data_IF_462980585136
#
_entry.id   IF_462980585136
#
_cell.length_a   1.000
_cell.length_b   1.000
_cell.length_c   1.000
_cell.angle_alpha   90.00
_cell.angle_beta   90.00
_cell.angle_gamma   90.00
#
_symmetry.space_group_name_H-M   'P 1'
#
loop_
_entity.id
_entity.type
_entity.pdbx_description
1 polymer ?
2 non-polymer ?
3 water ?
#
# COMPACT_ATOMS: atom_id res chain seq x y z
N UNK A 1 1.54 8.71 6.20
CA UNK A 1 2.99 8.91 5.89
C UNK A 1 3.56 10.01 6.80
N UNK A 2 4.64 9.70 7.52
CA UNK A 2 5.28 10.66 8.41
C UNK A 2 6.54 11.24 7.77
N UNK A 3 6.64 12.56 7.78
CA UNK A 3 7.79 13.22 7.20
C UNK A 3 7.89 13.13 5.69
N UNK A 4 6.74 13.10 5.03
CA UNK A 4 6.72 13.02 3.57
C UNK A 4 6.47 14.37 2.95
N UNK A 5 6.02 14.37 1.69
CA UNK A 5 5.73 15.60 0.96
C UNK A 5 4.48 15.36 0.10
N UNK A 6 3.82 16.44 -0.30
CA UNK A 6 2.62 16.34 -1.13
C UNK A 6 3.00 15.77 -2.50
N UNK A 7 2.57 14.55 -2.78
CA UNK A 7 2.87 13.91 -4.06
C UNK A 7 2.64 14.91 -5.18
N UNK A 8 3.51 14.87 -6.19
CA UNK A 8 3.36 15.78 -7.32
C UNK A 8 2.25 15.23 -8.22
N UNK A 9 1.61 16.09 -8.99
CA UNK A 9 0.56 15.66 -9.89
C UNK A 9 1.02 14.50 -10.77
N UNK A 10 0.18 13.48 -10.90
CA UNK A 10 0.50 12.32 -11.72
C UNK A 10 1.67 11.44 -11.28
N UNK A 11 2.12 11.60 -10.03
CA UNK A 11 3.25 10.81 -9.54
C UNK A 11 2.85 9.39 -9.11
N UNK A 12 1.61 9.21 -8.65
CA UNK A 12 1.15 7.90 -8.20
C UNK A 12 -0.19 7.53 -8.86
N UNK A 13 -0.17 7.27 -10.16
CA UNK A 13 -1.39 6.92 -10.90
C UNK A 13 -2.11 5.65 -10.43
N UNK A 14 -1.37 4.75 -9.80
CA UNK A 14 -1.90 3.47 -9.33
C UNK A 14 -2.48 3.49 -7.91
N UNK A 15 -2.49 4.66 -7.28
CA UNK A 15 -3.01 4.78 -5.92
C UNK A 15 -4.52 4.64 -5.81
N UNK A 16 -4.96 3.86 -4.81
CA UNK A 16 -6.37 3.66 -4.53
C UNK A 16 -6.59 3.91 -3.03
N UNK A 17 -7.80 4.32 -2.68
CA UNK A 17 -8.16 4.60 -1.29
C UNK A 17 -9.43 3.87 -0.89
N UNK A 18 -9.38 3.16 0.23
CA UNK A 18 -10.57 2.45 0.71
C UNK A 18 -11.28 3.39 1.66
N UNK A 19 -12.58 3.57 1.45
CA UNK A 19 -13.38 4.44 2.29
C UNK A 19 -14.52 3.67 2.97
N UNK A 20 -14.73 3.95 4.25
CA UNK A 20 -15.77 3.27 5.02
C UNK A 20 -17.15 3.86 4.81
N UNK A 21 -18.10 3.46 5.67
CA UNK A 21 -19.47 3.94 5.61
C UNK A 21 -19.56 5.46 5.73
N UNK A 22 -18.75 6.02 6.63
CA UNK A 22 -18.74 7.47 6.87
C UNK A 22 -17.93 8.25 5.83
N UNK A 23 -17.68 7.63 4.68
CA UNK A 23 -16.92 8.27 3.61
C UNK A 23 -15.53 8.73 4.05
N UNK A 24 -14.95 8.02 5.02
CA UNK A 24 -13.62 8.36 5.51
C UNK A 24 -12.61 7.31 5.04
N UNK A 25 -11.40 7.76 4.70
CA UNK A 25 -10.38 6.85 4.24
C UNK A 25 -9.74 6.11 5.40
N UNK A 26 -9.59 4.80 5.28
CA UNK A 26 -9.00 4.03 6.36
C UNK A 26 -7.85 3.13 5.93
N UNK A 27 -7.67 2.99 4.62
CA UNK A 27 -6.60 2.16 4.09
C UNK A 27 -6.31 2.50 2.64
N UNK A 28 -5.11 2.14 2.19
CA UNK A 28 -4.72 2.39 0.83
C UNK A 28 -4.94 1.17 -0.04
N UNK A 29 -4.53 1.29 -1.30
CA UNK A 29 -4.67 0.20 -2.23
C UNK A 29 -3.86 0.50 -3.48
N UNK A 30 -3.64 -0.52 -4.29
CA UNK A 30 -2.89 -0.38 -5.53
C UNK A 30 -3.71 -0.95 -6.68
N UNK A 31 -3.84 -0.20 -7.76
CA UNK A 31 -4.58 -0.69 -8.92
C UNK A 31 -3.67 -1.70 -9.63
N UNK A 32 -4.22 -2.87 -9.92
CA UNK A 32 -3.45 -3.93 -10.61
C UNK A 32 -3.96 -4.07 -12.04
N UNK A 33 -5.26 -3.85 -12.20
CA UNK A 33 -5.91 -3.94 -13.49
C UNK A 33 -7.23 -3.19 -13.38
N UNK A 34 -8.03 -3.22 -14.44
CA UNK A 34 -9.31 -2.51 -14.46
C UNK A 34 -10.32 -2.99 -13.41
N UNK A 35 -10.25 -4.27 -13.04
CA UNK A 35 -11.18 -4.82 -12.06
C UNK A 35 -10.55 -5.16 -10.72
N UNK A 36 -9.23 -5.25 -10.68
CA UNK A 36 -8.55 -5.65 -9.44
C UNK A 36 -7.69 -4.63 -8.71
N UNK A 37 -7.84 -4.65 -7.39
CA UNK A 37 -7.12 -3.76 -6.48
C UNK A 37 -6.40 -4.62 -5.44
N UNK A 38 -5.16 -4.26 -5.16
CA UNK A 38 -4.35 -4.96 -4.16
C UNK A 38 -4.32 -4.13 -2.88
N UNK A 39 -4.50 -4.78 -1.73
CA UNK A 39 -4.46 -4.07 -0.46
C UNK A 39 -4.01 -5.06 0.62
N UNK A 40 -4.07 -4.61 1.88
CA UNK A 40 -3.65 -5.44 3.01
C UNK A 40 -4.84 -6.22 3.58
N UNK A 41 -4.63 -7.48 3.94
CA UNK A 41 -5.70 -8.30 4.49
C UNK A 41 -6.24 -7.72 5.79
N UNK A 42 -5.36 -7.12 6.60
CA UNK A 42 -5.78 -6.57 7.88
C UNK A 42 -6.71 -5.37 7.79
N UNK A 43 -6.82 -4.78 6.59
CA UNK A 43 -7.70 -3.63 6.36
C UNK A 43 -9.14 -4.12 6.23
N UNK A 44 -9.29 -5.39 5.86
CA UNK A 44 -10.60 -6.00 5.66
C UNK A 44 -11.45 -6.03 6.93
N UNK A 45 -10.83 -6.11 8.10
CA UNK A 45 -11.59 -6.14 9.33
C UNK A 45 -11.61 -4.81 10.06
N UNK A 46 -11.13 -3.76 9.40
CA UNK A 46 -11.11 -2.43 9.99
C UNK A 46 -12.33 -1.64 9.57
N UNK A 47 -13.25 -2.29 8.87
CA UNK A 47 -14.49 -1.65 8.39
C UNK A 47 -15.47 -2.69 7.88
N UNK A 48 -16.76 -2.47 8.13
CA UNK A 48 -17.79 -3.39 7.68
C UNK A 48 -17.99 -3.30 6.18
N UNK A 49 -18.42 -2.13 5.71
CA UNK A 49 -18.64 -1.90 4.29
C UNK A 49 -17.69 -0.82 3.80
N UNK A 50 -17.27 -0.92 2.54
CA UNK A 50 -16.36 0.07 1.98
C UNK A 50 -16.36 0.07 0.46
N UNK A 51 -15.85 1.16 -0.11
CA UNK A 51 -15.76 1.32 -1.54
C UNK A 51 -14.31 1.70 -1.85
N UNK A 52 -13.98 1.81 -3.13
CA UNK A 52 -12.62 2.17 -3.52
C UNK A 52 -12.63 3.46 -4.33
N UNK A 53 -11.76 4.38 -4.00
CA UNK A 53 -11.67 5.64 -4.72
C UNK A 53 -10.33 5.76 -5.43
N UNK A 54 -10.38 6.09 -6.72
CA UNK A 54 -9.17 6.27 -7.51
C UNK A 54 -9.29 7.61 -8.22
N UNK A 55 -8.21 8.06 -8.82
CA UNK A 55 -8.24 9.33 -9.53
C UNK A 55 -7.82 10.50 -8.67
N UNK A 56 -8.01 11.70 -9.21
CA UNK A 56 -7.64 12.94 -8.53
C UNK A 56 -8.50 14.07 -9.09
N UNK A 57 -8.43 15.24 -8.46
CA UNK A 57 -9.21 16.39 -8.89
C UNK A 57 -8.40 17.43 -9.67
N UNK A 58 -7.18 17.08 -10.05
CA UNK A 58 -6.32 17.98 -10.81
C UNK A 58 -6.64 17.90 -12.29
N UNK A 59 -7.73 18.57 -12.68
CA UNK A 59 -8.18 18.57 -14.06
C UNK A 59 -7.34 19.43 -14.99
N UNK A 60 -6.44 20.23 -14.40
CA UNK A 60 -5.57 21.09 -15.20
C UNK A 60 -4.73 20.25 -16.16
N UNK A 61 -4.07 19.23 -15.62
CA UNK A 61 -3.22 18.35 -16.44
C UNK A 61 -4.04 17.29 -17.19
N UNK A 62 -5.13 16.83 -16.58
CA UNK A 62 -5.96 15.82 -17.22
C UNK A 62 -7.33 15.76 -16.57
N UNK A 63 -8.36 15.62 -17.40
CA UNK A 63 -9.74 15.55 -16.92
C UNK A 63 -10.14 14.13 -16.59
N UNK A 64 -11.12 13.99 -15.70
CA UNK A 64 -11.58 12.67 -15.30
C UNK A 64 -12.04 12.67 -13.86
N UNK A 65 -11.29 13.35 -13.01
CA UNK A 65 -11.66 13.42 -11.60
C UNK A 65 -11.44 12.13 -10.83
N UNK A 66 -12.10 12.04 -9.68
CA UNK A 66 -12.01 10.86 -8.81
C UNK A 66 -13.19 9.96 -9.14
N UNK A 67 -12.98 8.65 -9.01
CA UNK A 67 -14.04 7.69 -9.28
C UNK A 67 -14.18 6.74 -8.09
N UNK A 68 -15.41 6.57 -7.62
CA UNK A 68 -15.66 5.68 -6.49
C UNK A 68 -16.23 4.38 -7.05
N UNK A 69 -15.64 3.27 -6.65
CA UNK A 69 -16.08 1.96 -7.11
C UNK A 69 -16.56 1.06 -5.99
N UNK A 70 -17.55 0.25 -6.30
CA UNK A 70 -18.09 -0.68 -5.33
C UNK A 70 -17.29 -1.99 -5.45
N UNK A 71 -17.12 -2.67 -4.32
CA UNK A 71 -16.37 -3.92 -4.33
C UNK A 71 -17.34 -5.10 -4.46
N UNK A 72 -17.12 -5.90 -5.50
CA UNK A 72 -17.96 -7.05 -5.77
C UNK A 72 -17.51 -8.29 -5.00
N UNK A 73 -16.23 -8.61 -5.08
CA UNK A 73 -15.66 -9.77 -4.38
C UNK A 73 -14.41 -9.41 -3.61
N UNK A 74 -14.33 -9.87 -2.36
CA UNK A 74 -13.17 -9.64 -1.52
C UNK A 74 -12.45 -10.98 -1.38
N UNK A 75 -11.18 -11.02 -1.80
CA UNK A 75 -10.40 -12.24 -1.73
C UNK A 75 -9.16 -12.05 -0.86
N UNK A 76 -9.29 -12.45 0.39
CA UNK A 76 -8.24 -12.34 1.39
C UNK A 76 -7.35 -13.58 1.32
N UNK A 77 -6.05 -13.41 1.55
CA UNK A 77 -5.15 -14.57 1.52
C UNK A 77 -5.53 -15.41 2.75
N UNK A 78 -5.98 -16.63 2.50
CA UNK A 78 -6.44 -17.52 3.55
C UNK A 78 -5.44 -17.87 4.64
N UNK A 79 -4.17 -17.57 4.42
CA UNK A 79 -3.16 -17.89 5.42
C UNK A 79 -2.85 -16.71 6.34
N UNK A 80 -3.56 -15.59 6.14
CA UNK A 80 -3.35 -14.42 6.98
C UNK A 80 -3.79 -14.69 8.41
N UNK A 81 -3.02 -14.14 9.35
CA UNK A 81 -3.31 -14.26 10.78
C UNK A 81 -2.74 -13.02 11.46
N UNK A 82 -3.48 -12.42 12.38
CA UNK A 82 -2.98 -11.24 13.06
C UNK A 82 -1.99 -11.61 14.17
N UNK A 83 -1.71 -12.90 14.28
CA UNK A 83 -0.76 -13.36 15.29
C UNK A 83 0.63 -12.95 14.85
N UNK A 84 0.86 -12.96 13.53
CA UNK A 84 2.15 -12.61 12.97
C UNK A 84 2.06 -11.48 11.94
N UNK A 85 0.86 -11.33 11.37
CA UNK A 85 0.58 -10.34 10.33
C UNK A 85 1.30 -10.75 9.05
N UNK A 86 1.55 -12.06 8.95
CA UNK A 86 2.17 -12.65 7.77
C UNK A 86 1.03 -12.84 6.79
N UNK A 87 1.31 -12.83 5.49
CA UNK A 87 0.27 -12.99 4.48
C UNK A 87 -0.74 -11.85 4.55
N UNK A 88 -0.25 -10.66 4.89
CA UNK A 88 -1.08 -9.46 4.98
C UNK A 88 -1.30 -8.92 3.56
N UNK A 89 -2.11 -9.66 2.79
CA UNK A 89 -2.39 -9.29 1.43
C UNK A 89 -3.78 -9.75 1.01
N UNK A 90 -4.46 -8.93 0.22
CA UNK A 90 -5.80 -9.23 -0.24
C UNK A 90 -6.04 -8.61 -1.62
N UNK A 91 -6.91 -9.24 -2.40
CA UNK A 91 -7.24 -8.76 -3.73
C UNK A 91 -8.74 -8.46 -3.77
N UNK A 92 -9.08 -7.29 -4.31
CA UNK A 92 -10.47 -6.86 -4.40
C UNK A 92 -10.92 -6.85 -5.84
N UNK A 93 -12.17 -7.24 -6.06
CA UNK A 93 -12.74 -7.23 -7.40
C UNK A 93 -13.87 -6.21 -7.41
N UNK A 94 -13.75 -5.23 -8.29
CA UNK A 94 -14.75 -4.17 -8.40
C UNK A 94 -15.94 -4.58 -9.25
N UNK A 95 -17.10 -3.98 -8.97
CA UNK A 95 -18.33 -4.27 -9.71
C UNK A 95 -18.18 -3.72 -11.13
N UNK A 96 -17.64 -2.51 -11.22
CA UNK A 96 -17.44 -1.87 -12.50
C UNK A 96 -15.95 -1.62 -12.69
N UNK A 97 -15.46 -1.78 -13.93
CA UNK A 97 -14.04 -1.57 -14.22
C UNK A 97 -13.65 -0.11 -14.13
N UNK A 98 -12.39 0.14 -13.82
CA UNK A 98 -11.88 1.50 -13.73
C UNK A 98 -11.55 2.01 -15.13
N UNK A 99 -11.87 3.27 -15.38
CA UNK A 99 -11.56 3.88 -16.67
C UNK A 99 -10.19 4.50 -16.54
N UNK A 100 -9.19 3.83 -17.14
CA UNK A 100 -7.82 4.31 -17.08
C UNK A 100 -7.56 5.56 -17.90
N UNK A 101 -6.54 6.28 -17.49
CA UNK A 101 -6.10 7.48 -18.17
C UNK A 101 -4.64 7.58 -17.77
N UNK A 102 -3.97 8.65 -18.19
CA UNK A 102 -2.56 8.81 -17.85
C UNK A 102 -2.31 8.93 -16.35
N UNK A 103 -3.24 9.54 -15.62
CA UNK A 103 -3.10 9.71 -14.17
C UNK A 103 -3.85 8.66 -13.34
N UNK A 104 -4.37 7.64 -14.01
CA UNK A 104 -5.08 6.54 -13.36
C UNK A 104 -4.70 5.27 -14.12
N UNK A 105 -3.61 4.63 -13.69
CA UNK A 105 -3.13 3.43 -14.36
C UNK A 105 -2.64 2.37 -13.38
N UNK A 106 -2.61 1.11 -13.82
CA UNK A 106 -2.15 0.01 -12.96
C UNK A 106 -0.66 -0.01 -12.67
N UNK A 107 -0.28 -0.67 -11.59
CA UNK A 107 1.13 -0.78 -11.23
C UNK A 107 1.65 -2.08 -11.85
N UNK A 108 2.97 -2.19 -11.99
CA UNK A 108 3.58 -3.39 -12.56
C UNK A 108 4.00 -4.35 -11.47
N UNK A 109 3.63 -5.62 -11.62
CA UNK A 109 4.02 -6.64 -10.64
C UNK A 109 5.54 -6.80 -10.76
N UNK A 110 6.20 -7.25 -9.68
CA UNK A 110 7.66 -7.41 -9.75
C UNK A 110 8.11 -8.66 -10.50
N UNK A 111 9.29 -8.58 -11.10
CA UNK A 111 9.88 -9.67 -11.84
C UNK A 111 11.17 -10.14 -11.17
N UNK A 112 11.53 -9.44 -10.09
CA UNK A 112 12.73 -9.73 -9.32
C UNK A 112 12.54 -9.20 -7.89
N UNK A 113 13.13 -9.89 -6.89
CA UNK A 113 13.01 -9.45 -5.50
C UNK A 113 13.62 -8.07 -5.27
N UNK A 114 13.18 -7.36 -4.22
CA UNK A 114 13.72 -6.03 -3.93
C UNK A 114 15.19 -6.07 -3.51
N UNK A 115 15.99 -5.15 -4.06
CA UNK A 115 17.40 -5.09 -3.74
C UNK A 115 17.74 -4.03 -2.69
N UNK A 116 18.58 -4.41 -1.73
CA UNK A 116 19.01 -3.52 -0.65
C UNK A 116 19.59 -2.20 -1.16
N UNK A 117 19.14 -1.10 -0.57
CA UNK A 117 19.63 0.20 -0.97
C UNK A 117 18.76 0.87 -2.01
N UNK A 118 18.00 0.07 -2.74
CA UNK A 118 17.12 0.57 -3.78
C UNK A 118 16.12 1.58 -3.20
N UNK A 119 15.88 2.66 -3.95
CA UNK A 119 14.95 3.69 -3.52
C UNK A 119 13.54 3.32 -3.95
N UNK A 120 12.60 3.54 -3.04
CA UNK A 120 11.21 3.21 -3.30
C UNK A 120 10.33 4.40 -2.97
N UNK A 121 9.14 4.41 -3.57
CA UNK A 121 8.19 5.47 -3.34
C UNK A 121 6.99 4.89 -2.60
N UNK A 122 6.74 5.41 -1.40
CA UNK A 122 5.63 4.97 -0.57
C UNK A 122 4.62 6.11 -0.51
N UNK A 123 3.34 5.80 -0.68
CA UNK A 123 2.32 6.84 -0.68
C UNK A 123 1.08 6.43 0.12
N UNK A 124 0.35 7.43 0.60
CA UNK A 124 -0.84 7.16 1.38
C UNK A 124 -1.53 8.39 1.96
N UNK A 125 -2.74 8.18 2.45
CA UNK A 125 -3.55 9.22 3.05
C UNK A 125 -3.60 9.04 4.56
N UNK A 126 -2.72 8.19 5.08
CA UNK A 126 -2.68 7.92 6.51
C UNK A 126 -2.07 9.00 7.38
N UNK A 127 -2.01 8.71 8.67
CA UNK A 127 -1.48 9.64 9.66
C UNK A 127 -0.08 10.17 9.34
N UNK A 128 0.11 11.47 9.55
CA UNK A 128 1.40 12.12 9.29
C UNK A 128 2.14 12.48 10.58
N UNK A 129 1.60 12.07 11.72
CA UNK A 129 2.21 12.39 13.01
C UNK A 129 2.76 11.16 13.74
N UNK A 130 3.98 11.29 14.26
CA UNK A 130 4.63 10.21 15.00
C UNK A 130 3.79 9.86 16.22
N UNK A 131 3.38 10.89 16.95
CA UNK A 131 2.54 10.72 18.14
C UNK A 131 1.40 11.70 18.01
N UNK A 132 0.18 11.19 17.94
CA UNK A 132 -0.98 12.03 17.80
C UNK A 132 -1.62 11.72 16.46
N UNK A 133 -2.71 12.42 16.14
CA UNK A 133 -3.42 12.18 14.89
C UNK A 133 -3.53 13.43 14.01
N UNK A 134 -2.84 13.43 12.89
CA UNK A 134 -2.86 14.54 11.95
C UNK A 134 -2.92 13.97 10.53
N UNK A 135 -4.13 13.92 9.99
CA UNK A 135 -4.34 13.38 8.64
C UNK A 135 -4.26 14.48 7.57
N UNK A 136 -3.68 14.15 6.41
CA UNK A 136 -3.53 15.09 5.30
C UNK A 136 -4.73 15.33 4.38
N UNK A 137 -4.71 16.49 3.74
CA UNK A 137 -5.77 16.87 2.81
C UNK A 137 -5.32 16.44 1.42
N UNK A 138 -4.02 16.19 1.28
CA UNK A 138 -3.46 15.77 0.00
C UNK A 138 -2.66 14.47 0.14
N UNK A 139 -2.64 13.66 -0.93
CA UNK A 139 -1.92 12.41 -0.92
C UNK A 139 -0.44 12.66 -0.58
N UNK A 140 0.10 11.89 0.37
CA UNK A 140 1.49 12.05 0.79
C UNK A 140 2.42 11.06 0.10
N UNK A 141 3.67 11.48 -0.08
CA UNK A 141 4.68 10.65 -0.75
C UNK A 141 5.96 10.59 0.08
N UNK A 142 6.65 9.47 0.02
CA UNK A 142 7.90 9.29 0.75
C UNK A 142 8.87 8.42 -0.03
N UNK A 143 10.10 8.89 -0.15
CA UNK A 143 11.14 8.14 -0.84
C UNK A 143 11.98 7.52 0.27
N UNK A 144 12.13 6.20 0.24
CA UNK A 144 12.90 5.51 1.27
C UNK A 144 13.64 4.32 0.69
N UNK A 145 14.81 3.99 1.24
CA UNK A 145 15.59 2.86 0.74
C UNK A 145 15.15 1.53 1.33
N UNK A 146 15.43 0.46 0.59
CA UNK A 146 15.12 -0.90 1.03
C UNK A 146 16.25 -1.23 2.00
N UNK A 147 15.90 -1.77 3.16
CA UNK A 147 16.90 -2.13 4.17
C UNK A 147 17.28 -3.59 4.03
N UNK A 148 18.51 -3.91 4.44
CA UNK A 148 19.00 -5.28 4.38
C UNK A 148 18.19 -6.10 5.35
N UNK A 149 17.98 -7.37 5.03
CA UNK A 149 17.18 -8.24 5.88
C UNK A 149 17.77 -8.33 7.28
N UNK A 150 19.10 -8.23 7.37
CA UNK A 150 19.81 -8.31 8.65
C UNK A 150 19.38 -7.19 9.60
N UNK A 151 19.30 -5.97 9.07
CA UNK A 151 18.91 -4.82 9.87
C UNK A 151 17.43 -4.91 10.20
N UNK A 152 16.64 -5.45 9.27
CA UNK A 152 15.20 -5.61 9.46
C UNK A 152 14.97 -6.58 10.63
N UNK A 153 15.56 -7.77 10.52
CA UNK A 153 15.43 -8.78 11.55
C UNK A 153 15.97 -8.26 12.89
N UNK A 154 17.01 -7.45 12.83
CA UNK A 154 17.59 -6.89 14.05
C UNK A 154 16.62 -5.92 14.69
N UNK A 155 15.75 -5.32 13.87
CA UNK A 155 14.78 -4.35 14.35
C UNK A 155 13.56 -5.01 15.01
N UNK A 156 13.19 -6.17 14.50
CA UNK A 156 12.04 -6.91 15.02
C UNK A 156 12.44 -8.37 15.16
N UNK A 157 13.24 -8.67 16.21
CA UNK A 157 13.72 -10.04 16.48
C UNK A 157 12.65 -11.12 16.47
N UNK A 158 12.82 -12.10 15.58
CA UNK A 158 11.89 -13.20 15.47
C UNK A 158 10.51 -12.90 14.92
N UNK A 159 10.26 -11.66 14.53
CA UNK A 159 8.95 -11.29 13.99
C UNK A 159 8.94 -11.06 12.48
N UNK A 160 10.09 -11.22 11.85
CA UNK A 160 10.21 -11.02 10.43
C UNK A 160 10.23 -12.34 9.67
N UNK A 161 9.26 -12.55 8.79
CA UNK A 161 9.20 -13.78 8.00
C UNK A 161 9.82 -13.53 6.63
N UNK A 162 9.93 -14.60 5.84
CA UNK A 162 10.49 -14.48 4.51
C UNK A 162 9.57 -13.67 3.59
N UNK A 163 8.31 -13.53 3.99
CA UNK A 163 7.32 -12.77 3.20
C UNK A 163 7.28 -11.30 3.60
N UNK A 164 8.27 -10.87 4.38
CA UNK A 164 8.32 -9.49 4.83
C UNK A 164 9.69 -8.88 4.55
N UNK A 165 9.72 -7.56 4.41
CA UNK A 165 10.95 -6.82 4.18
C UNK A 165 10.78 -5.42 4.75
N UNK A 166 11.90 -4.81 5.14
CA UNK A 166 11.87 -3.49 5.74
C UNK A 166 12.27 -2.40 4.77
N UNK A 167 11.59 -1.26 4.88
CA UNK A 167 11.86 -0.11 4.04
C UNK A 167 11.73 1.09 4.95
N UNK A 168 12.71 1.99 4.91
CA UNK A 168 12.63 3.16 5.75
C UNK A 168 13.96 3.64 6.30
N UNK A 169 13.90 4.28 7.46
CA UNK A 169 15.10 4.80 8.09
C UNK A 169 15.26 4.34 9.53
N UNK A 170 16.44 3.82 9.84
CA UNK A 170 16.73 3.33 11.18
C UNK A 170 16.77 4.46 12.20
N UNK A 171 17.01 5.69 11.74
CA UNK A 171 17.07 6.83 12.65
C UNK A 171 15.68 7.39 12.92
N UNK A 172 14.68 6.88 12.20
CA UNK A 172 13.32 7.34 12.40
C UNK A 172 13.01 8.69 11.75
N UNK A 173 11.80 9.18 11.98
CA UNK A 173 11.41 10.47 11.42
C UNK A 173 10.58 10.35 10.16
N UNK A 174 10.82 9.30 9.36
CA UNK A 174 10.08 9.10 8.11
C UNK A 174 9.66 7.65 7.97
N UNK A 175 8.36 7.42 7.84
CA UNK A 175 7.84 6.07 7.76
C UNK A 175 6.38 6.16 7.33
N UNK A 176 5.76 5.01 7.06
CA UNK A 176 4.34 5.01 6.74
C UNK A 176 3.71 4.96 8.14
N UNK A 177 2.40 4.92 8.21
CA UNK A 177 1.76 4.91 9.52
C UNK A 177 0.34 4.40 9.34
N UNK A 178 -0.45 4.52 10.40
CA UNK A 178 -1.85 4.09 10.38
C UNK A 178 -2.63 4.73 9.24
N UNK A 179 -3.42 3.90 8.55
CA UNK A 179 -4.21 4.39 7.43
C UNK A 179 -3.54 4.19 6.09
N UNK A 180 -2.23 3.98 6.10
CA UNK A 180 -1.46 3.79 4.86
C UNK A 180 -1.46 2.34 4.39
N UNK A 181 -1.78 1.42 5.32
CA UNK A 181 -1.83 -0.01 5.03
C UNK A 181 -2.50 -0.32 3.69
N UNK A 182 -1.93 -1.26 2.94
CA UNK A 182 -2.50 -1.62 1.65
C UNK A 182 -1.88 -0.80 0.54
N UNK A 183 -1.37 0.37 0.90
CA UNK A 183 -0.76 1.26 -0.06
C UNK A 183 0.45 0.68 -0.76
N UNK A 184 0.84 1.26 -1.90
CA UNK A 184 1.98 0.83 -2.70
C UNK A 184 3.38 1.27 -2.29
N UNK A 185 4.32 0.40 -2.60
CA UNK A 185 5.74 0.63 -2.37
C UNK A 185 6.33 0.31 -3.75
N UNK A 186 6.58 1.34 -4.54
CA UNK A 186 7.12 1.13 -5.88
C UNK A 186 8.60 1.49 -5.97
N UNK A 187 9.40 0.49 -6.33
CA UNK A 187 10.84 0.68 -6.46
C UNK A 187 11.27 0.46 -7.91
N UNK A 188 11.81 1.51 -8.51
CA UNK A 188 12.28 1.44 -9.89
C UNK A 188 11.19 0.96 -10.84
N UNK A 189 9.98 1.50 -10.69
CA UNK A 189 8.88 1.12 -11.56
C UNK A 189 8.15 -0.19 -11.26
N UNK A 190 8.56 -0.91 -10.22
CA UNK A 190 7.90 -2.17 -9.89
C UNK A 190 7.25 -2.15 -8.51
N UNK A 191 6.11 -2.81 -8.38
CA UNK A 191 5.42 -2.89 -7.12
C UNK A 191 6.14 -3.95 -6.29
N UNK A 192 6.90 -3.50 -5.30
CA UNK A 192 7.66 -4.43 -4.47
C UNK A 192 7.02 -4.69 -3.11
N UNK A 193 6.16 -3.79 -2.65
CA UNK A 193 5.53 -3.98 -1.36
C UNK A 193 4.15 -3.39 -1.13
N UNK A 194 3.56 -3.79 -0.02
CA UNK A 194 2.25 -3.34 0.42
C UNK A 194 2.48 -2.90 1.85
N UNK A 195 2.03 -1.70 2.22
CA UNK A 195 2.21 -1.22 3.58
C UNK A 195 1.51 -2.21 4.52
N UNK A 196 2.23 -2.70 5.53
CA UNK A 196 1.67 -3.68 6.46
C UNK A 196 1.65 -3.34 7.95
N UNK A 197 2.81 -3.29 8.60
CA UNK A 197 2.83 -3.02 10.03
C UNK A 197 4.17 -2.50 10.53
N UNK A 198 4.21 -2.21 11.82
CA UNK A 198 5.43 -1.72 12.43
C UNK A 198 5.18 -1.39 13.89
N UNK A 199 6.27 -1.13 14.62
CA UNK A 199 6.15 -0.78 16.02
C UNK A 199 6.07 0.74 16.07
N UNK A 200 4.85 1.25 16.22
CA UNK A 200 4.66 2.69 16.23
C UNK A 200 4.82 3.22 14.81
N UNK A 201 5.22 4.47 14.70
CA UNK A 201 5.42 5.14 13.41
C UNK A 201 6.62 6.07 13.47
N UNK A 202 7.55 5.87 12.54
CA UNK A 202 8.73 6.72 12.46
C UNK A 202 9.61 6.67 13.71
N UNK A 203 9.50 5.59 14.48
CA UNK A 203 10.31 5.42 15.68
C UNK A 203 11.72 5.00 15.31
N UNK A 204 12.68 5.36 16.16
CA UNK A 204 14.08 5.04 15.94
C UNK A 204 14.28 3.52 15.98
N UNK A 205 14.99 3.00 14.99
CA UNK A 205 15.26 1.57 14.90
C UNK A 205 13.99 0.73 14.73
N UNK A 206 12.90 1.38 14.33
CA UNK A 206 11.63 0.69 14.11
C UNK A 206 11.07 1.05 12.73
N UNK A 207 11.72 0.55 11.66
CA UNK A 207 11.27 0.84 10.29
C UNK A 207 9.98 0.12 9.90
N UNK A 208 9.27 0.69 8.94
CA UNK A 208 8.04 0.07 8.49
C UNK A 208 8.31 -1.31 7.92
N UNK A 209 7.41 -2.24 8.18
CA UNK A 209 7.54 -3.60 7.67
C UNK A 209 6.49 -3.78 6.56
N UNK A 210 6.92 -4.27 5.41
CA UNK A 210 6.04 -4.43 4.27
C UNK A 210 5.89 -5.84 3.75
N UNK A 211 4.76 -6.10 3.11
CA UNK A 211 4.48 -7.39 2.51
C UNK A 211 5.33 -7.45 1.24
N UNK A 212 6.15 -8.49 1.11
CA UNK A 212 7.01 -8.66 -0.03
C UNK A 212 6.19 -9.22 -1.21
N UNK A 213 5.69 -8.32 -2.04
CA UNK A 213 4.86 -8.68 -3.19
C UNK A 213 5.49 -9.73 -4.13
N UNK A 214 6.81 -9.71 -4.25
CA UNK A 214 7.48 -10.66 -5.13
C UNK A 214 7.17 -12.12 -4.77
N UNK A 215 7.00 -12.39 -3.49
CA UNK A 215 6.70 -13.74 -3.02
C UNK A 215 5.25 -14.15 -3.31
N UNK A 216 4.42 -13.17 -3.66
CA UNK A 216 3.01 -13.43 -3.93
C UNK A 216 2.58 -13.28 -5.38
N UNK A 217 3.54 -13.13 -6.29
CA UNK A 217 3.20 -12.99 -7.69
C UNK A 217 2.34 -14.15 -8.19
N UNK A 218 2.71 -15.37 -7.80
CA UNK A 218 1.98 -16.57 -8.21
C UNK A 218 0.58 -16.59 -7.61
N UNK A 219 0.48 -16.25 -6.33
CA UNK A 219 -0.81 -16.22 -5.66
C UNK A 219 -1.72 -15.16 -6.30
N UNK A 220 -1.19 -13.98 -6.57
CA UNK A 220 -2.00 -12.93 -7.17
C UNK A 220 -2.49 -13.31 -8.57
N UNK A 221 -1.57 -13.75 -9.42
CA UNK A 221 -1.89 -14.14 -10.79
C UNK A 221 -2.93 -15.25 -10.90
N UNK A 222 -2.72 -16.33 -10.15
CA UNK A 222 -3.63 -17.46 -10.17
C UNK A 222 -4.98 -17.16 -9.52
N UNK A 223 -4.96 -16.33 -8.47
CA UNK A 223 -6.19 -15.95 -7.78
C UNK A 223 -7.07 -15.12 -8.70
N UNK A 224 -6.43 -14.24 -9.47
CA UNK A 224 -7.15 -13.39 -10.40
C UNK A 224 -7.70 -14.24 -11.55
N UNK A 225 -6.90 -15.20 -12.00
CA UNK A 225 -7.31 -16.08 -13.09
C UNK A 225 -8.38 -17.08 -12.62
N UNK A 226 -8.35 -17.44 -11.34
CA UNK A 226 -9.32 -18.39 -10.81
C UNK A 226 -10.67 -17.71 -10.70
N UNK A 227 -10.65 -16.39 -10.55
CA UNK A 227 -11.87 -15.63 -10.42
C UNK A 227 -12.15 -14.80 -11.67
N UNK A 228 -11.56 -15.19 -12.79
CA UNK A 228 -11.75 -14.48 -14.05
C UNK A 228 -11.88 -15.44 -15.22
X LIG B 1 1.29 -1.58 15.72
X LIG B 1 0.95 -2.89 15.11
X LIG B 1 0.59 -2.73 13.64
X LIG B 1 1.29 -2.07 12.89
X LIG B 1 2.15 -3.84 15.21
X LIG B 1 2.36 -4.40 16.59
X LIG B 1 1.36 -5.11 17.23
X LIG B 1 3.57 -4.21 17.24
X LIG B 1 1.56 -5.64 18.50
X LIG B 1 3.79 -4.73 18.51
X LIG B 1 2.78 -5.44 19.14
X LIG B 1 -0.55 -3.32 13.22
X LIG B 1 -0.96 -3.22 11.83
X LIG B 1 -1.32 -1.79 11.38
X LIG B 1 -1.89 -1.02 12.15
X LIG B 1 -2.16 -4.16 11.74
X LIG B 1 -2.72 -4.15 13.12
X LIG B 1 -1.53 -4.05 14.04
X LIG B 1 -0.97 -1.48 10.14
X LIG B 1 -1.24 -0.17 9.57
X LIG B 1 -2.38 -0.30 8.49
X LIG B 1 -2.87 1.02 8.25
X LIG B 1 0.05 0.39 8.98
X LIG B 1 1.08 0.75 10.03
X LIG B 1 2.44 1.04 9.43
X LIG B 1 3.42 1.40 10.45
X LIG B 1 4.69 1.72 10.20
X LIG B 1 5.15 1.73 8.96
X LIG B 1 5.51 2.02 11.21
X LIG B 1 -3.61 -1.23 8.85
#
# INVERSE_FOLDING_TARGET
IVGGYNCKDGEVPWQALLINEENEGFCGGTILSEFYILTAAHCLYQAKRFKVRVGDRNTEQEEGGEAVHEVEVVIKHNRFTKETYDFDIAVLRLKTPITFRMNVAPASLPTAPPATGTKCLISGWGNTASSGADYPDELQCLDAPVLSQAKCEASYPGKITSNMFCVGFLEGGKDSCQGDSGGPVVCNGQLQGVVSWGDGCAQKNKPGVYTKVYNYVKWIKNTIAANS
0G6 N CA C O CB CG CD1 CD2 CE1 CE2 CZ N1 CA1 C1 O1 CB1 CG1 CD N2 CA2 C2 O2 CB2 CG2 CD3 NE CZ1 NH1 NH2 C3
#
